data_IF_516807057400
#
_entry.id   IF_516807057400
#
_cell.length_a   1.000
_cell.length_b   1.000
_cell.length_c   1.000
_cell.angle_alpha   90.00
_cell.angle_beta   90.00
_cell.angle_gamma   90.00
#
_symmetry.space_group_name_H-M   'P 1'
#
loop_
_entity.id
_entity.type
_entity.pdbx_description
1 polymer ?
#
# COMPACT_ATOMS: atom_id res chain seq x y z
N UNK A 1 7.29 -6.39 -9.71
CA UNK A 1 5.95 -6.74 -9.87
C UNK A 1 4.63 -6.21 -9.50
N UNK A 2 4.41 -5.84 -8.00
CA UNK A 2 3.09 -5.13 -7.74
C UNK A 2 2.88 -3.97 -8.66
N UNK A 3 3.35 -2.94 -8.99
CA UNK A 3 3.58 -1.70 -9.52
C UNK A 3 2.59 -1.82 -11.06
N UNK A 4 3.25 -2.84 -11.73
CA UNK A 4 2.79 -3.73 -13.21
C UNK A 4 1.66 -4.34 -12.66
N UNK A 5 1.49 -4.92 -11.57
CA UNK A 5 0.08 -5.75 -11.65
C UNK A 5 -1.22 -4.52 -11.11
N UNK A 6 -0.73 -3.52 -10.73
CA UNK A 6 -1.72 -2.49 -10.02
C UNK A 6 -1.86 -1.61 -11.23
N UNK A 7 -0.89 -1.19 -12.03
CA UNK A 7 -1.20 -0.68 -13.47
C UNK A 7 -2.19 -1.89 -14.64
N UNK A 8 -1.24 -3.00 -14.29
CA UNK A 8 -2.79 -3.50 -15.07
C UNK A 8 -4.27 -3.83 -14.81
N UNK A 9 -4.49 -3.95 -13.23
CA UNK A 9 -6.06 -3.44 -12.68
C UNK A 9 -6.05 -2.07 -13.25
N UNK A 10 -5.31 -1.05 -13.62
CA UNK A 10 -5.74 0.34 -13.76
C UNK A 10 -6.11 0.09 -14.93
N UNK A 11 -5.82 -0.86 -15.54
CA UNK A 11 -6.39 -0.33 -17.10
C UNK A 11 -7.57 -1.61 -17.46
N UNK A 12 -7.60 -2.51 -16.91
CA UNK A 12 -8.77 -2.99 -16.88
C UNK A 12 -10.31 -3.21 -16.30
N UNK A 13 -10.13 -1.84 -15.05
CA UNK A 13 -11.24 -1.78 -13.96
C UNK A 13 -11.90 -0.98 -14.99
N UNK A 14 -12.17 -0.23 -16.02
CA UNK A 14 -13.20 0.37 -17.47
C UNK A 14 -14.41 -0.85 -17.66
N UNK A 15 -13.35 -2.10 -18.23
CA UNK A 15 -14.28 -3.60 -18.65
C UNK A 15 -14.58 -4.54 -17.47
N UNK A 16 -14.21 -4.27 -16.34
CA UNK A 16 -14.43 -4.82 -15.22
C UNK A 16 -15.60 -4.32 -14.22
N UNK A 17 -17.34 -4.57 -13.81
CA UNK A 17 -18.51 -4.45 -13.49
C UNK A 17 -18.16 -4.37 -12.12
N UNK A 18 -18.61 -3.39 -11.31
CA UNK A 18 -18.76 -2.81 -10.26
C UNK A 18 -18.97 -3.42 -9.34
N UNK A 19 -20.03 -4.36 -9.69
CA UNK A 19 -20.81 -5.45 -9.40
C UNK A 19 -20.06 -6.79 -8.36
N UNK A 20 -18.72 -6.88 -9.13
CA UNK A 20 -18.05 -8.14 -9.17
C UNK A 20 -17.20 -7.84 -7.69
N UNK A 21 -17.88 -7.95 -6.30
CA UNK A 21 -16.79 -8.47 -5.46
C UNK A 21 -15.27 -9.27 -5.39
N UNK A 22 -15.08 -10.08 -6.53
CA UNK A 22 -14.28 -10.58 -6.86
C UNK A 22 -13.01 -9.60 -7.19
N UNK A 23 -12.96 -8.41 -7.76
CA UNK A 23 -12.14 -7.81 -8.73
C UNK A 23 -11.74 -6.83 -7.60
N UNK A 24 -13.20 -6.49 -6.39
CA UNK A 24 -12.63 -5.49 -5.37
C UNK A 24 -11.41 -6.07 -4.57
N UNK A 25 -11.91 -7.53 -3.92
CA UNK A 25 -11.14 -8.38 -3.36
C UNK A 25 -9.51 -8.92 -3.73
N UNK A 26 -9.87 -8.99 -4.88
CA UNK A 26 -8.43 -9.22 -5.78
C UNK A 26 -7.51 -7.70 -5.86
N UNK A 27 -7.75 -6.57 -6.32
CA UNK A 27 -7.20 -5.75 -5.25
C UNK A 27 -6.70 -5.25 -4.52
N UNK A 28 -7.42 -5.58 -3.40
CA UNK A 28 -7.66 -5.36 -1.58
C UNK A 28 -6.26 -6.29 -1.21
N UNK A 29 -6.06 -7.87 -1.75
CA UNK A 29 -5.19 -8.91 -1.61
C UNK A 29 -3.93 -8.10 -1.91
N UNK A 30 -3.68 -7.47 -3.09
CA UNK A 30 -2.63 -7.29 -3.40
C UNK A 30 -2.11 -5.74 -2.90
N UNK A 31 -2.77 -4.90 -2.11
CA UNK A 31 -2.37 -3.73 -1.82
C UNK A 31 -1.86 -4.38 -0.45
N UNK A 32 -2.60 -5.03 0.19
CA UNK A 32 -1.82 -5.69 1.17
C UNK A 32 -1.00 -6.10 1.22
N UNK A 33 -0.80 -7.49 0.35
CA UNK A 33 0.37 -7.84 -0.04
C UNK A 33 1.82 -7.25 -0.32
N UNK A 34 1.27 -5.84 -1.29
CA UNK A 34 2.31 -5.06 -0.77
C UNK A 34 2.56 -4.17 0.06
N UNK A 35 1.87 -3.96 0.67
CA UNK A 35 2.30 -3.17 2.28
C UNK A 35 3.01 -3.97 3.11
N UNK A 36 2.31 -5.34 3.30
CA UNK A 36 3.48 -6.58 3.81
C UNK A 36 4.98 -6.26 3.48
N UNK A 37 5.29 -6.78 2.12
CA UNK A 37 6.40 -6.23 1.57
C UNK A 37 7.26 -5.05 1.91
N UNK A 38 6.39 -3.87 1.64
CA UNK A 38 7.12 -2.40 2.62
C UNK A 38 7.66 -2.86 3.77
N UNK A 39 6.95 -3.21 4.96
CA UNK A 39 7.31 -3.37 5.89
C UNK A 39 8.32 -4.74 6.39
N UNK A 40 8.83 -5.51 5.57
CA UNK A 40 9.15 -6.18 5.03
C UNK A 40 10.93 -6.04 5.09
N UNK A 41 10.61 -4.56 4.31
CA UNK A 41 11.63 -4.02 3.77
C UNK A 41 13.06 -3.33 4.91
N UNK A 42 14.06 -3.19 4.46
CA UNK A 42 14.89 -2.62 5.43
C UNK A 42 14.13 -0.71 5.89
N UNK A 43 14.23 -0.50 6.68
CA UNK A 43 13.82 0.95 7.20
C UNK A 43 14.40 2.43 6.16
N UNK A 44 15.14 2.05 5.57
CA UNK A 44 15.75 3.44 4.60
C UNK A 44 15.78 2.58 3.54
N UNK A 45 15.02 3.03 3.20
CA UNK A 45 14.98 2.72 1.22
C UNK A 45 15.08 4.06 0.64
N UNK A 46 16.02 3.91 -0.27
CA UNK A 46 16.63 4.84 -0.87
C UNK A 46 15.86 5.47 -1.43
N UNK A 47 15.86 7.21 -0.93
CA UNK A 47 14.96 8.15 -1.66
C UNK A 47 14.41 8.07 -2.89
N UNK A 48 15.35 7.74 -3.68
CA UNK A 48 14.85 8.03 -5.34
C UNK A 48 13.43 6.75 -5.26
N UNK A 49 13.64 5.59 -4.86
CA UNK A 49 12.76 4.80 -4.94
C UNK A 49 11.20 4.69 -3.89
N UNK A 50 11.78 5.11 -2.73
CA UNK A 50 10.38 6.05 -2.14
C UNK A 50 9.43 6.90 -2.71
N UNK A 51 10.13 8.15 -3.29
CA UNK A 51 9.63 9.41 -4.31
C UNK A 51 8.96 8.50 -5.41
N UNK A 52 9.77 7.51 -6.44
CA UNK A 52 8.82 6.41 -7.30
C UNK A 52 7.18 5.51 -6.85
N UNK A 53 7.76 5.28 -6.08
CA UNK A 53 6.14 4.82 -5.09
C UNK A 53 5.34 5.50 -4.96
N UNK A 54 5.54 6.76 -4.14
CA UNK A 54 4.89 7.64 -3.40
C UNK A 54 4.19 8.53 -4.55
N UNK A 55 4.74 8.42 -6.13
CA UNK A 55 3.84 8.81 -7.12
C UNK A 55 3.17 8.24 -7.54
N UNK A 56 3.73 6.96 -7.73
CA UNK A 56 2.86 6.08 -8.82
C UNK A 56 1.59 5.69 -7.96
N UNK A 57 1.55 5.16 -6.40
CA UNK A 57 0.67 5.18 -5.85
C UNK A 57 -0.16 6.25 -5.92
N UNK A 58 0.08 7.47 -5.74
CA UNK A 58 -0.61 9.17 -5.90
C UNK A 58 -1.63 8.77 -7.33
N UNK A 59 -1.22 8.44 -8.16
CA UNK A 59 -1.68 8.70 -9.77
C UNK A 59 -2.77 6.96 -9.48
N UNK A 60 -2.05 6.26 -8.94
CA UNK A 60 -2.64 4.74 -8.97
C UNK A 60 -4.51 5.02 -8.26
N UNK A 61 -3.97 5.26 -7.22
CA UNK A 61 -5.23 5.31 -5.96
C UNK A 61 -6.40 6.64 -6.85
N UNK A 62 -6.04 7.68 -7.23
CA UNK A 62 -6.89 8.65 -7.82
C UNK A 62 -7.30 7.74 -8.99
N UNK A 63 -6.84 7.44 -9.94
CA UNK A 63 -7.28 6.31 -11.23
C UNK A 63 -8.49 5.76 -10.58
N UNK A 64 -8.13 4.62 -9.61
CA UNK A 64 -9.63 3.67 -8.99
C UNK A 64 -10.26 4.36 -8.12
N UNK A 65 -9.96 5.62 -7.53
CA UNK A 65 -11.23 6.25 -6.77
C UNK A 65 -12.26 6.56 -7.98
N UNK A 66 -11.52 7.09 -8.96
CA UNK A 66 -12.67 7.97 -9.90
C UNK A 66 -13.34 6.83 -10.63
N UNK A 67 -13.07 5.21 -10.25
CA UNK A 67 -14.20 4.35 -10.83
C UNK A 67 -14.71 3.34 -9.86
N UNK A 68 -14.78 4.14 -8.62
CA UNK A 68 -15.27 3.51 -7.19
C UNK A 68 -14.39 2.60 -6.16
N UNK A 69 -13.17 3.02 -6.79
CA UNK A 69 -12.15 1.25 -5.81
C UNK A 69 -11.24 2.11 -4.90
N UNK A 70 -11.48 1.82 -3.93
CA UNK A 70 -10.96 2.12 -2.61
C UNK A 70 -9.60 1.50 -1.87
N UNK A 71 -9.40 0.29 -2.53
CA UNK A 71 -8.73 -1.08 -2.00
C UNK A 71 -7.39 -0.30 -1.88
N UNK A 72 -6.90 0.76 -2.71
CA UNK A 72 -5.62 0.68 -2.14
C UNK A 72 -5.20 1.89 -1.21
N UNK A 73 -6.02 2.32 -0.47
CA UNK A 73 -6.31 3.11 0.69
C UNK A 73 -4.97 2.82 1.61
N UNK A 74 -4.66 1.67 2.28
CA UNK A 74 -3.33 1.42 2.96
C UNK A 74 -2.19 1.49 2.54
N UNK A 75 -2.03 1.71 0.91
CA UNK A 75 -0.60 1.72 0.11
C UNK A 75 -0.69 3.16 0.44
N UNK A 76 -2.17 4.16 0.06
CA UNK A 76 -1.91 5.58 -0.12
C UNK A 76 -1.36 6.29 1.46
N UNK A 77 -1.37 5.88 2.37
CA UNK A 77 -1.89 6.39 3.59
C UNK A 77 -0.24 5.96 4.08
N UNK A 78 0.28 4.79 3.37
CA UNK A 78 1.97 4.64 3.73
C UNK A 78 3.08 5.77 2.56
N UNK A 79 2.29 5.84 1.31
CA UNK A 79 3.18 7.01 0.51
C UNK A 79 2.60 8.38 1.13
N UNK A 80 2.29 8.60 2.09
CA UNK A 80 1.93 10.17 2.69
C UNK A 80 3.17 10.23 3.57
N UNK A 81 3.89 9.40 4.07
CA UNK A 81 4.96 9.15 4.59
C UNK A 81 6.45 9.39 4.04
N UNK A 82 7.60 9.27 4.73
CA UNK A 82 8.91 9.42 4.25
C UNK A 82 9.16 7.82 4.20
N UNK A 83 8.59 7.09 4.46
CA UNK A 83 9.01 5.80 4.81
C UNK A 83 7.63 4.87 5.57
N UNK A 84 7.97 3.43 5.13
CA UNK A 84 7.16 2.36 5.90
C UNK A 84 6.99 2.41 7.68
N UNK A 85 7.77 2.28 7.90
CA UNK A 85 8.03 3.05 9.31
C UNK A 85 7.73 4.26 9.94
N UNK A 86 7.88 5.35 8.94
CA UNK A 86 7.86 6.58 9.48
C UNK A 86 6.39 6.60 10.27
N UNK A 87 5.38 6.20 9.49
CA UNK A 87 3.76 6.32 9.95
C UNK A 87 3.98 6.25 11.85
N UNK A 88 3.23 6.99 12.78
CA UNK A 88 3.46 6.99 13.98
C UNK A 88 2.87 5.88 14.64
N UNK A 89 1.48 5.08 13.95
CA UNK A 89 0.87 4.38 14.55
C UNK A 89 1.46 3.02 14.25
N UNK A 90 2.19 2.85 13.38
CA UNK A 90 3.07 1.25 12.98
C UNK A 90 4.56 1.53 14.03
N UNK A 91 4.17 2.63 14.56
CA UNK A 91 6.18 2.98 15.20
C UNK A 91 5.68 2.49 16.64
N UNK A 92 4.45 3.26 17.16
CA UNK A 92 3.92 2.94 17.86
C UNK A 92 3.29 1.12 18.59
N UNK A 93 3.35 0.56 17.62
CA UNK A 93 2.84 -0.85 17.42
C UNK A 93 3.91 -1.89 17.85
N UNK A 94 4.76 -1.47 16.53
CA UNK A 94 6.46 -1.99 17.63
C UNK A 94 7.12 -1.72 18.90
N UNK A 95 6.61 0.05 19.15
CA UNK A 95 7.13 0.01 20.54
C UNK A 95 6.84 -0.42 21.39
N UNK A 96 5.47 -0.74 21.70
CA UNK A 96 4.84 -1.77 22.64
C UNK A 96 4.97 -2.93 22.53
N UNK A 97 5.70 -3.63 21.49
CA UNK A 97 6.06 -4.87 21.29
C UNK A 97 7.35 -5.29 22.13
N UNK A 98 8.31 -4.01 21.66
CA UNK A 98 9.91 -3.75 22.14
C UNK A 98 9.64 -3.51 23.84
N UNK A 99 8.45 -2.63 24.44
CA UNK A 99 8.61 -3.10 26.12
C UNK A 99 8.15 -3.86 26.65
N UNK A 100 7.62 -5.00 25.76
CA UNK A 100 6.78 -6.33 26.54
C UNK A 100 7.96 -7.68 26.73
N UNK A 101 8.69 -6.73 25.38
CA UNK A 101 10.08 -8.31 25.27
C UNK A 101 10.76 -8.59 26.58
N UNK A 102 11.63 -7.09 26.46
CA UNK A 102 12.20 -6.50 27.59
C UNK A 102 12.36 -6.66 29.08
N UNK A 103 10.77 -7.62 29.44
CA UNK A 103 10.55 -8.04 30.58
C UNK A 103 10.51 -9.56 30.81
N UNK A 104 11.00 -10.32 29.92
CA UNK A 104 11.42 -11.75 29.94
C UNK A 104 12.33 -12.29 30.08
#
# INVERSE_FOLDING_TARGET
VYMQAIHGYIKARPYLTSECENVAFVLERLALSYAELLLCLPPELPENRWKEFQSFIQMAHTKLMQNGSHQLHILSVLAQEDGAWKNPVLRNILSQELLDWDKG
#
